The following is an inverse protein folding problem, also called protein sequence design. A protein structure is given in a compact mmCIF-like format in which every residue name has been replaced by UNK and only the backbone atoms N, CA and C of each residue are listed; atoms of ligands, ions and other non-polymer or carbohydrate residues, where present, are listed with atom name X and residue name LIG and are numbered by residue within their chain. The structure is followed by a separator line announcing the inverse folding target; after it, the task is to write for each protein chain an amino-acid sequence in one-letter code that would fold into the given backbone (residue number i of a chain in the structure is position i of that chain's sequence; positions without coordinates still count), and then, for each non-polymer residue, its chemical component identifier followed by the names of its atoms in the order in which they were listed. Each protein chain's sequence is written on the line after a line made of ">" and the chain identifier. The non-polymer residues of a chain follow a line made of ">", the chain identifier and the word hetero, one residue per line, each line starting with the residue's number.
data_IF_562481411416
#
_entry.id   IF_562481411416
#
_cell.length_a   1.000
_cell.length_b   1.000
_cell.length_c   1.000
_cell.angle_alpha   90.00
_cell.angle_beta   90.00
_cell.angle_gamma   90.00
#
_symmetry.space_group_name_H-M   'P 1'
#
loop_
_entity.id
_entity.type
_entity.pdbx_description
1 polymer ?
#
# COMPACT_ATOMS: atom_id res chain seq x y z
N UNK A 1 -23.03 7.30 2.97
CA UNK A 1 -23.08 7.16 1.62
C UNK A 1 -21.62 7.85 1.12
N UNK A 2 -20.55 7.42 0.62
CA UNK A 2 -19.25 8.30 0.16
C UNK A 2 -19.57 8.70 -1.22
N UNK A 3 -19.55 9.92 -1.47
CA UNK A 3 -19.71 10.34 -2.57
C UNK A 3 -18.06 10.16 -3.59
N UNK A 4 -18.05 9.41 -4.52
CA UNK A 4 -16.52 8.61 -4.65
C UNK A 4 -16.65 9.79 -5.81
N UNK A 5 -17.23 11.38 -6.65
CA UNK A 5 -17.35 12.06 -6.89
C UNK A 5 -16.11 13.24 -6.71
N UNK A 6 -16.51 13.14 -5.07
CA UNK A 6 -15.69 13.97 -4.47
C UNK A 6 -14.43 13.60 -3.90
N UNK A 7 -14.22 11.95 -3.71
CA UNK A 7 -13.07 11.23 -3.36
C UNK A 7 -12.00 12.11 -3.79
N UNK A 8 -10.95 12.10 -3.32
CA UNK A 8 -9.21 12.31 -3.92
C UNK A 8 -9.17 11.75 -4.82
N UNK A 9 -8.91 12.83 -6.21
CA UNK A 9 -8.66 11.70 -7.25
C UNK A 9 -7.62 10.76 -7.54
N UNK A 10 -6.54 10.65 -6.32
CA UNK A 10 -5.68 9.65 -6.21
C UNK A 10 -6.52 8.58 -5.97
N UNK A 11 -7.87 7.99 -5.40
CA UNK A 11 -8.67 7.04 -4.76
C UNK A 11 -9.32 6.70 -5.98
N UNK A 12 -9.44 7.27 -7.18
CA UNK A 12 -10.12 6.40 -8.32
C UNK A 12 -8.70 5.99 -9.42
N UNK A 13 -7.40 5.69 -8.43
CA UNK A 13 -6.32 4.64 -9.34
C UNK A 13 -6.39 2.79 -8.03
N UNK A 14 -7.61 3.40 -7.08
CA UNK A 14 -7.65 2.24 -6.46
C UNK A 14 -8.70 1.14 -7.19
N UNK A 15 -8.55 -0.18 -7.44
CA UNK A 15 -9.69 -0.97 -7.54
C UNK A 15 -10.09 -2.02 -7.61
N UNK A 16 -10.42 -3.17 -7.83
CA UNK A 16 -10.54 -4.31 -7.37
C UNK A 16 -9.20 -5.18 -8.59
N UNK A 17 -9.10 -4.78 -9.42
CA UNK A 17 -7.93 -5.97 -10.09
C UNK A 17 -6.36 -5.51 -9.13
N UNK A 18 -6.17 -4.23 -9.10
CA UNK A 18 -4.94 -3.52 -7.54
C UNK A 18 -5.13 -4.10 -6.80
N UNK A 19 -6.52 -4.28 -6.11
CA UNK A 19 -6.39 -5.22 -4.74
C UNK A 19 -6.59 -6.55 -4.68
N UNK A 20 -6.62 -7.17 -6.05
CA UNK A 20 -6.56 -8.61 -6.48
C UNK A 20 -5.08 -8.56 -6.48
N UNK A 21 -4.37 -7.82 -7.21
CA UNK A 21 -2.64 -8.41 -7.29
C UNK A 21 -1.75 -8.48 -5.79
N UNK A 22 -2.39 -7.60 -4.65
CA UNK A 22 -1.75 -7.68 -3.48
C UNK A 22 -2.36 -9.05 -2.53
N UNK A 23 -3.46 -9.41 -2.62
CA UNK A 23 -4.12 -10.83 -2.13
C UNK A 23 -3.49 -11.71 -2.65
N UNK A 24 -3.59 -11.51 -4.09
CA UNK A 24 -2.98 -13.09 -4.75
C UNK A 24 -1.92 -13.28 -4.80
N UNK A 25 -1.25 -11.86 -4.78
CA UNK A 25 0.72 -12.66 -4.65
C UNK A 25 0.97 -12.84 -2.65
N UNK A 26 0.20 -12.52 -2.18
CA UNK A 26 0.43 -12.79 -0.75
C UNK A 26 -0.09 -14.16 -0.29
N UNK A 27 -1.81 -14.96 -1.03
CA UNK A 27 -2.36 -15.67 -0.57
C UNK A 27 -3.39 -15.31 -0.31
N UNK A 28 -3.65 -14.19 0.44
CA UNK A 28 -4.55 -13.68 1.43
C UNK A 28 -5.82 -13.65 1.24
N UNK A 29 -7.03 -14.04 2.02
CA UNK A 29 -8.36 -13.24 1.86
C UNK A 29 -8.88 -12.30 2.56
N UNK A 30 -9.80 -11.26 1.93
CA UNK A 30 -10.38 -10.25 2.38
C UNK A 30 -11.25 -10.61 3.32
N UNK A 31 -10.98 -9.96 4.89
CA UNK A 31 -11.95 -9.93 5.42
C UNK A 31 -12.88 -8.32 5.39
N UNK A 32 -12.26 -7.57 5.32
CA UNK A 32 -12.50 -5.98 5.34
C UNK A 32 -11.33 -4.84 4.61
N UNK A 33 -12.22 -3.45 3.70
CA UNK A 33 -11.57 -2.64 3.18
C UNK A 33 -12.29 -1.39 3.92
N UNK A 34 -11.57 -0.49 4.58
CA UNK A 34 -11.26 0.87 4.90
C UNK A 34 -10.21 1.39 4.50
N UNK A 35 -11.40 2.29 4.19
CA UNK A 35 -10.72 4.00 3.53
C UNK A 35 -10.88 5.10 4.12
N UNK A 36 -9.43 5.77 4.02
CA UNK A 36 -9.07 7.15 4.56
C UNK A 36 -8.58 7.27 6.78
N UNK A 37 -8.68 5.84 6.81
CA UNK A 37 -8.63 5.26 7.99
C UNK A 37 -7.39 6.07 8.87
N UNK A 38 -7.75 6.87 10.40
CA UNK A 38 -6.27 7.05 10.84
C UNK A 38 -6.12 5.51 11.62
N UNK A 39 -4.48 5.88 11.21
CA UNK A 39 -3.65 4.89 12.64
C UNK A 39 -2.69 5.89 13.03
N UNK A 40 -2.95 5.62 14.69
CA UNK A 40 -1.79 6.64 15.40
C UNK A 40 -2.12 8.44 14.84
N UNK A 41 -1.55 9.08 14.68
CA UNK A 41 -1.96 10.72 14.13
C UNK A 41 -1.43 10.87 12.75
N UNK A 42 -2.04 9.60 11.77
CA UNK A 42 -1.33 9.70 10.46
C UNK A 42 -2.78 8.98 9.63
N UNK A 43 -3.19 9.16 8.55
CA UNK A 43 -4.29 9.23 7.84
C UNK A 43 -3.73 8.08 6.57
N UNK A 44 -4.52 7.07 6.91
CA UNK A 44 -3.90 5.84 5.75
C UNK A 44 -5.26 5.98 4.42
N UNK A 45 -4.79 5.95 2.65
CA UNK A 45 -6.07 6.28 2.33
C UNK A 45 -6.60 4.51 2.19
N UNK A 46 -5.95 3.43 2.06
CA UNK A 46 -6.78 2.45 1.97
C UNK A 46 -6.16 1.63 2.72
N UNK A 47 -6.96 0.63 4.08
CA UNK A 47 -6.48 -0.42 4.89
C UNK A 47 -7.20 -1.61 4.28
N UNK A 48 -6.82 -2.86 4.27
CA UNK A 48 -7.30 -4.37 3.89
C UNK A 48 -6.80 -4.91 5.14
N UNK A 49 -7.60 -5.52 6.31
CA UNK A 49 -7.84 -6.71 6.62
C UNK A 49 -7.89 -7.85 6.38
N UNK A 50 -7.13 -8.64 6.46
CA UNK A 50 -6.95 -9.62 5.40
C UNK A 50 -6.84 -11.28 6.70
N UNK A 51 -6.66 -12.13 5.58
CA UNK A 51 -6.29 -13.34 6.74
C UNK A 51 -5.53 -14.96 5.72
N UNK A 52 -4.85 -15.42 6.36
CA UNK A 52 -4.33 -16.50 5.92
C UNK A 52 -5.02 -17.44 5.80
N UNK A 53 -4.87 -18.02 4.38
CA UNK A 53 -6.04 -19.57 3.73
C UNK A 53 -6.02 -20.22 5.04
N UNK A 54 -4.93 -20.59 5.74
CA UNK A 54 -4.86 -22.14 6.19
C UNK A 54 -5.11 -21.84 7.86
N UNK A 55 -4.51 -20.66 8.46
CA UNK A 55 -4.45 -20.77 9.99
C UNK A 55 -5.27 -19.61 10.12
N UNK A 56 -5.90 -18.66 9.40
CA UNK A 56 -6.75 -18.04 9.85
C UNK A 56 -6.23 -16.55 10.61
N UNK A 57 -5.00 -16.70 10.50
CA UNK A 57 -4.21 -15.47 10.96
C UNK A 57 -4.55 -14.33 10.33
N UNK A 58 -4.92 -12.76 11.15
CA UNK A 58 -5.04 -11.80 10.59
C UNK A 58 -4.19 -10.68 10.23
N UNK A 59 -3.65 -10.15 9.30
CA UNK A 59 -3.24 -9.32 8.94
C UNK A 59 -3.67 -7.69 8.27
N UNK A 60 -2.71 -6.70 8.31
CA UNK A 60 -3.07 -5.57 7.32
C UNK A 60 -2.13 -5.01 7.17
N UNK A 61 -2.88 -4.59 5.75
CA UNK A 61 -1.95 -4.12 4.47
C UNK A 61 -2.20 -2.62 4.21
N UNK A 62 -1.41 -1.74 4.33
CA UNK A 62 -1.97 -0.16 4.27
C UNK A 62 -1.18 -0.01 2.96
N UNK A 63 -2.12 0.99 2.22
CA UNK A 63 -1.94 1.42 0.92
C UNK A 63 -1.91 2.81 1.03
N UNK A 64 -0.86 3.72 0.31
CA UNK A 64 -1.47 4.86 -0.17
C UNK A 64 -1.03 5.18 -1.61
N UNK A 65 -1.90 6.13 -2.17
CA UNK A 65 -2.36 6.11 -3.46
C UNK A 65 -1.87 7.22 -3.54
N UNK A 66 -1.43 7.71 -4.69
CA UNK A 66 -0.62 9.04 -5.03
C UNK A 66 -0.44 8.92 -6.76
N UNK A 67 -0.38 10.33 -7.26
CA UNK A 67 -0.74 10.24 -8.90
C UNK A 67 0.69 10.20 -9.65
N UNK A 68 1.58 10.86 -9.22
CA UNK A 68 2.90 10.95 -9.88
C UNK A 68 3.80 11.65 -8.93
N UNK A 69 4.05 11.52 -7.80
CA UNK A 69 5.09 12.18 -7.09
C UNK A 69 5.66 10.56 -6.23
N UNK A 70 6.31 9.76 -6.66
CA UNK A 70 7.14 8.85 -6.04
C UNK A 70 7.51 9.06 -5.01
N UNK A 71 8.77 10.39 -4.92
CA UNK A 71 9.15 10.44 -3.73
C UNK A 71 8.57 11.06 -2.78
N UNK A 72 7.46 11.66 -2.58
CA UNK A 72 6.44 11.94 -1.47
C UNK A 72 5.78 10.93 -0.86
N UNK A 73 5.48 9.88 -2.03
CA UNK A 73 4.55 8.81 -1.49
C UNK A 73 5.40 7.64 -0.84
N UNK A 74 6.87 7.55 -1.49
CA UNK A 74 7.56 6.61 -0.38
C UNK A 74 7.75 7.15 1.08
N UNK A 75 8.09 8.15 1.34
CA UNK A 75 8.08 9.46 2.09
C UNK A 75 6.97 8.92 3.36
N UNK A 76 5.45 8.88 2.54
CA UNK A 76 4.56 8.91 3.53
C UNK A 76 4.42 7.30 4.08
N UNK A 77 4.53 6.77 3.01
CA UNK A 77 4.15 5.17 3.65
C UNK A 77 5.36 4.71 4.74
N UNK A 78 6.48 5.52 4.62
CA UNK A 78 7.98 5.15 5.75
C UNK A 78 6.82 6.05 6.85
N UNK A 79 6.42 6.63 6.98
CA UNK A 79 5.75 7.41 8.19
C UNK A 79 4.49 6.06 8.88
N UNK A 80 4.06 5.49 7.82
CA UNK A 80 2.82 4.76 8.22
C UNK A 80 3.43 3.07 8.51
N UNK A 81 4.62 2.77 8.03
CA UNK A 81 4.92 1.44 7.92
C UNK A 81 4.60 0.77 9.04
N UNK A 82 5.01 1.46 10.44
CA UNK A 82 4.87 0.43 11.26
C UNK A 82 3.78 -0.09 12.11
N UNK A 83 2.95 0.02 11.51
CA UNK A 83 2.02 0.02 12.03
C UNK A 83 0.82 -1.27 10.88
N UNK A 84 1.61 -1.54 10.05
CA UNK A 84 1.29 -2.19 8.92
C UNK A 84 2.02 -3.50 8.80
N UNK A 85 1.51 -5.18 8.59
CA UNK A 85 2.45 -6.03 8.05
C UNK A 85 3.14 -5.77 6.59
N UNK A 86 2.40 -5.09 5.67
CA UNK A 86 2.80 -5.00 4.62
C UNK A 86 2.26 -3.51 4.11
N UNK A 87 2.89 -2.59 3.59
CA UNK A 87 2.59 -1.39 2.83
C UNK A 87 3.10 -1.46 1.29
N UNK A 88 1.89 -0.64 0.44
CA UNK A 88 2.03 -0.53 -0.71
C UNK A 88 2.07 0.52 -1.18
N UNK A 89 2.67 0.97 -2.07
CA UNK A 89 2.51 2.53 -2.64
C UNK A 89 2.00 1.89 -4.12
N UNK A 90 0.82 2.92 -4.33
CA UNK A 90 0.01 2.37 -5.76
C UNK A 90 0.30 3.94 -6.34
N UNK A 91 1.26 3.95 -7.58
CA UNK A 91 1.39 4.90 -8.04
C UNK A 91 0.62 5.21 -9.45
N UNK A 92 0.20 5.99 -10.25
CA UNK A 92 0.07 6.09 -11.50
C UNK A 92 0.87 7.06 -12.32
N UNK A 93 2.11 5.56 -12.65
CA UNK A 93 2.78 6.01 -13.46
C UNK A 93 3.49 4.72 -14.00
N UNK A 94 3.81 4.60 -15.63
CA UNK A 94 4.00 3.56 -16.30
C UNK A 94 5.39 3.07 -15.23
N UNK A 95 5.19 1.61 -15.78
CA UNK A 95 6.48 1.06 -14.57
C UNK A 95 8.03 1.24 -15.09
N UNK A 96 8.06 1.70 -16.42
CA UNK A 96 9.68 2.43 -16.65
C UNK A 96 9.62 3.56 -16.17
N UNK A 97 8.61 4.74 -15.78
CA UNK A 97 8.86 5.89 -15.23
C UNK A 97 9.39 5.33 -13.27
N UNK A 98 8.45 4.75 -12.65
CA UNK A 98 8.94 3.82 -11.52
C UNK A 98 10.26 3.35 -11.84
N UNK A 99 10.93 2.68 -12.30
CA UNK A 99 12.37 1.74 -12.50
C UNK A 99 12.98 3.14 -12.63
N UNK A 100 12.59 4.33 -13.56
CA UNK A 100 13.78 5.01 -13.73
C UNK A 100 14.21 6.02 -12.75
N UNK A 101 13.09 6.23 -11.90
CA UNK A 101 13.04 6.98 -10.37
C UNK A 101 13.46 6.18 -9.54
N UNK A 102 13.83 5.07 -9.54
CA UNK A 102 15.01 4.44 -8.70
C UNK A 102 15.94 3.85 -8.97
N UNK A 103 16.30 3.76 -10.27
CA UNK A 103 17.38 4.04 -10.67
C UNK A 103 18.33 4.89 -10.87
N UNK A 104 17.69 6.46 -10.37
CA UNK A 104 18.31 7.60 -10.06
C UNK A 104 18.44 8.25 -8.87
N UNK A 105 17.37 7.92 -8.20
CA UNK A 105 17.52 8.48 -6.80
C UNK A 105 18.12 7.20 -6.11
N UNK A 106 19.35 6.70 -5.60
CA UNK A 106 19.73 5.83 -4.81
C UNK A 106 19.10 5.87 -3.28
N UNK A 107 18.84 7.26 -2.52
CA UNK A 107 18.25 7.41 -1.47
C UNK A 107 16.57 6.72 -1.67
N UNK A 108 15.90 6.75 -2.59
CA UNK A 108 15.04 6.17 -2.65
C UNK A 108 14.85 5.18 -2.93
N UNK A 109 15.87 4.19 -3.53
CA UNK A 109 16.14 3.17 -3.83
C UNK A 109 16.30 1.75 -2.28
N UNK A 110 16.83 2.78 -1.53
CA UNK A 110 17.28 2.13 -0.27
C UNK A 110 16.09 2.38 0.99
N UNK A 111 15.23 3.10 0.51
CA UNK A 111 14.32 3.37 1.60
C UNK A 111 13.29 2.23 1.07
N UNK A 112 12.84 2.17 -0.01
CA UNK A 112 12.00 1.23 -0.22
C UNK A 112 12.41 -0.10 0.23
N UNK A 113 13.74 -0.54 -0.04
CA UNK A 113 14.41 -1.56 0.15
C UNK A 113 14.72 -1.77 1.48
N UNK A 114 14.91 -0.77 2.26
CA UNK A 114 15.25 -1.03 3.77
C UNK A 114 13.54 -0.68 4.48
N UNK A 115 12.56 -0.38 4.57
CA UNK A 115 11.51 -0.52 4.71
C UNK A 115 10.73 -1.09 3.78
N UNK A 116 11.09 -2.06 3.29
CA UNK A 116 10.12 -3.17 2.71
C UNK A 116 8.81 -2.79 1.94
N UNK A 117 8.78 -1.56 1.38
CA UNK A 117 7.87 -1.02 0.34
C UNK A 117 7.52 -2.01 -0.85
N UNK A 118 5.97 -2.14 -0.77
CA UNK A 118 5.62 -2.06 -2.30
C UNK A 118 5.19 -1.05 -3.00
N UNK A 119 5.81 -1.92 -4.70
CA UNK A 119 5.26 -0.98 -5.28
C UNK A 119 4.34 -1.27 -6.86
N UNK A 120 3.58 -0.01 -7.15
CA UNK A 120 2.60 -1.27 -7.60
C UNK A 120 2.52 -0.18 -9.33
N UNK A 121 2.21 -0.35 -9.83
CA UNK A 121 1.92 0.66 -11.09
C UNK A 121 -0.14 0.52 -11.53
N UNK A 122 -0.35 1.97 -10.99
CA UNK A 122 -1.78 1.96 -11.24
C UNK A 122 -2.47 2.04 -12.73
N UNK A 123 -1.18 2.81 -13.01
CA UNK A 123 -1.39 3.29 -14.70
C UNK A 123 -1.30 1.56 -15.65
N UNK A 124 -0.36 0.80 -15.04
CA UNK A 124 -0.47 -0.54 -16.01
C UNK A 124 -0.81 -1.78 -14.93
N UNK A 125 -1.38 -1.67 -14.12
CA UNK A 125 -2.18 -2.52 -13.38
C UNK A 125 -0.91 -3.35 -12.62
N UNK A 126 0.25 -3.51 -12.50
CA UNK A 126 0.81 -4.37 -12.34
C UNK A 126 1.60 -4.03 -11.37
N UNK A 127 2.36 -5.39 -10.16
CA UNK A 127 3.26 -5.33 -9.22
C UNK A 127 4.55 -4.88 -9.76
N UNK A 128 5.19 -3.79 -9.27
CA UNK A 128 6.32 -3.77 -9.74
C UNK A 128 7.45 -4.19 -8.52
N UNK A 129 6.57 -4.25 -7.47
CA UNK A 129 7.95 -4.66 -6.13
C UNK A 129 6.98 -5.55 -5.10
N UNK A 130 6.72 -7.02 -4.49
CA UNK A 130 6.03 -6.53 -3.64
C UNK A 130 6.72 -6.04 -1.83
N UNK A 131 5.66 -6.16 -1.20
CA UNK A 131 6.04 -5.27 -0.12
C UNK A 131 6.44 -7.29 0.95
N UNK A 132 7.30 -6.95 1.93
CA UNK A 132 8.41 -7.32 2.77
C UNK A 132 6.99 -7.41 3.88
N UNK A 133 6.83 -9.18 4.57
CA UNK A 133 6.32 -9.09 5.81
C UNK A 133 7.03 -8.28 7.32
N UNK A 134 6.24 -7.35 7.84
CA UNK A 134 6.49 -6.99 9.21
C UNK A 134 5.53 -7.75 10.15
N UNK A 135 6.40 -7.89 11.05
CA UNK A 135 5.73 -8.54 12.44
C UNK A 135 5.56 -7.17 13.54
N UNK A 136 4.08 -7.05 13.72
CA UNK A 136 3.43 -5.98 14.11
C UNK A 136 2.66 -5.78 15.17
N UNK A 137 3.49 -5.37 16.18
CA UNK A 137 2.09 -5.30 17.38
C UNK A 137 1.22 -4.00 17.66
N UNK A 138 1.94 -2.81 17.15
CA UNK A 138 0.90 -1.46 17.18
C UNK A 138 -0.48 -1.79 16.77
N UNK A 139 -0.40 -2.11 15.66
CA UNK A 139 -1.92 -2.26 14.92
C UNK A 139 -3.26 -2.99 15.94
N UNK A 140 -2.89 -4.12 16.61
CA UNK A 140 -4.05 -4.92 17.15
C UNK A 140 -4.55 -3.42 18.46
N UNK A 141 -4.03 -1.94 18.44
CA UNK A 141 -4.75 -1.41 19.38
C UNK A 141 -5.63 -0.86 18.76
N UNK A 142 -5.68 -0.20 17.50
CA UNK A 142 -6.44 0.34 16.52
C UNK A 142 -7.23 0.03 15.68
N UNK A 143 -6.82 -1.22 15.41
CA UNK A 143 -7.88 -1.85 13.82
C UNK A 143 -8.65 -3.39 14.54
N UNK A 144 -7.80 -3.84 15.19
CA UNK A 144 -8.23 -5.35 15.79
C UNK A 144 -8.90 -5.09 17.34
#
# INVERSE_FOLDING_TARGET
>A
MIDWNKIHREENYYNKEIENLILQHHGYELESRLFRQKVGSKEVDVILIVKTKEKEIKRAIGIELKENDIVKAVSQAIERREYFHHFYVVINLEISSIVKWIFLDSNLYLAIKGYGIGLISAYEKRMVLPSKFYNVYKLCDYIF
#
